data_IF_724859696631
#
_entry.id   IF_724859696631
#
_cell.length_a   1.000
_cell.length_b   1.000
_cell.length_c   1.000
_cell.angle_alpha   90.00
_cell.angle_beta   90.00
_cell.angle_gamma   90.00
#
_symmetry.space_group_name_H-M   'P 1'
#
loop_
_entity.id
_entity.type
_entity.pdbx_description
1 polymer ?
#
# COMPACT_ATOMS: atom_id res chain seq x y z
N UNK A 1 -5.84 -19.61 -8.08
CA UNK A 1 -4.52 -19.75 -8.42
C UNK A 1 -3.40 -18.49 -8.35
N UNK A 2 -3.83 -17.49 -9.08
CA UNK A 2 -3.33 -16.57 -8.87
C UNK A 2 -3.47 -15.10 -7.46
N UNK A 3 -4.99 -15.70 -7.53
CA UNK A 3 -5.42 -14.64 -6.07
C UNK A 3 -4.97 -15.22 -4.73
N UNK A 4 -4.73 -16.75 -4.65
CA UNK A 4 -4.18 -17.78 -4.22
C UNK A 4 -2.97 -17.30 -3.02
N UNK A 5 -2.02 -16.82 -4.65
CA UNK A 5 -0.58 -17.00 -4.84
C UNK A 5 -0.69 -15.46 -3.71
N UNK A 6 -1.38 -14.42 -4.21
CA UNK A 6 -0.94 -12.75 -3.51
C UNK A 6 -1.36 -13.15 -2.30
N UNK A 7 -2.22 -13.93 -2.02
CA UNK A 7 -2.78 -14.01 -0.77
C UNK A 7 -1.64 -14.64 0.31
N UNK A 8 -1.41 -16.06 -0.12
CA UNK A 8 0.20 -16.38 0.56
C UNK A 8 1.36 -15.58 0.73
N UNK A 9 1.70 -14.85 -0.68
CA UNK A 9 2.79 -13.83 -0.38
C UNK A 9 2.27 -12.64 0.70
N UNK A 10 0.73 -12.42 0.79
CA UNK A 10 0.96 -11.54 1.77
C UNK A 10 0.96 -11.88 3.53
N UNK A 11 0.20 -13.32 3.97
CA UNK A 11 0.85 -13.74 4.69
C UNK A 11 2.07 -14.09 5.14
N UNK A 12 3.16 -14.00 4.17
CA UNK A 12 4.41 -14.31 4.52
C UNK A 12 5.14 -12.93 4.71
N UNK A 13 4.80 -12.33 3.92
CA UNK A 13 5.06 -10.77 4.53
C UNK A 13 4.67 -9.99 5.71
N UNK A 14 3.28 -10.50 6.03
CA UNK A 14 2.91 -10.13 7.10
C UNK A 14 3.98 -10.59 7.97
N UNK A 15 3.95 -12.23 8.05
CA UNK A 15 5.27 -12.93 9.21
C UNK A 15 6.24 -12.06 9.76
N UNK A 16 7.14 -11.46 8.14
CA UNK A 16 8.32 -10.86 8.34
C UNK A 16 8.52 -9.79 9.46
N UNK A 17 6.96 -9.34 8.66
CA UNK A 17 6.79 -7.79 9.57
C UNK A 17 6.73 -8.13 11.01
N UNK A 18 5.77 -8.80 11.17
CA UNK A 18 6.09 -9.38 12.70
C UNK A 18 7.01 -10.08 13.55
N UNK A 19 7.96 -10.48 12.55
CA UNK A 19 9.16 -10.85 13.18
C UNK A 19 10.30 -9.74 13.31
N UNK A 20 10.17 -8.79 12.23
CA UNK A 20 11.10 -7.07 12.59
C UNK A 20 10.85 -6.66 13.49
N UNK A 21 9.19 -6.31 13.39
CA UNK A 21 8.47 -5.72 14.75
C UNK A 21 9.46 -6.64 16.37
N UNK A 22 9.00 -7.90 16.21
CA UNK A 22 9.74 -8.24 17.80
C UNK A 22 11.16 -8.03 17.74
N UNK A 23 11.75 -7.72 16.53
CA UNK A 23 13.63 -7.50 16.75
C UNK A 23 13.50 -5.95 17.31
N UNK A 24 12.96 -5.35 16.80
CA UNK A 24 12.86 -4.02 17.14
C UNK A 24 12.74 -3.71 18.79
N UNK A 25 11.50 -4.25 19.13
CA UNK A 25 10.97 -4.31 20.57
C UNK A 25 12.33 -4.61 21.87
N UNK A 26 13.06 -5.85 20.82
CA UNK A 26 13.69 -6.52 22.04
C UNK A 26 15.24 -5.42 21.91
N UNK A 27 15.31 -4.22 20.43
CA UNK A 27 16.22 -3.80 20.16
C UNK A 27 16.31 -2.32 21.23
N UNK A 28 14.98 -2.07 21.51
CA UNK A 28 14.27 -0.91 21.92
C UNK A 28 14.32 -0.91 23.28
N UNK A 29 14.12 -2.08 24.35
CA UNK A 29 14.73 -3.11 25.44
C UNK A 29 16.20 -2.64 25.67
N UNK A 30 17.21 -3.39 24.83
CA UNK A 30 18.39 -3.51 25.02
C UNK A 30 18.71 -1.54 25.21
N UNK A 31 18.26 -1.11 24.43
CA UNK A 31 18.75 0.90 24.37
C UNK A 31 18.32 1.22 25.78
N UNK A 32 17.10 1.07 26.59
CA UNK A 32 16.65 1.37 27.46
C UNK A 32 17.53 0.76 28.43
N UNK A 33 17.93 -0.39 28.34
CA UNK A 33 18.76 -1.25 29.44
C UNK A 33 20.26 -0.13 29.56
N UNK A 34 20.75 -0.21 28.66
CA UNK A 34 22.39 0.35 28.03
C UNK A 34 22.29 2.21 28.57
N UNK A 35 21.25 2.51 28.37
CA UNK A 35 20.89 4.00 28.79
C UNK A 35 20.82 3.81 30.52
N UNK A 36 20.18 3.08 31.40
CA UNK A 36 20.12 3.06 32.71
C UNK A 36 21.37 2.94 33.32
N UNK A 37 22.30 1.78 32.35
CA UNK A 37 23.58 1.62 32.68
C UNK A 37 24.73 2.81 32.90
N UNK A 38 24.57 3.53 31.52
CA UNK A 38 24.81 4.70 31.73
C UNK A 38 25.07 6.00 32.84
N UNK A 39 23.58 6.44 32.76
CA UNK A 39 23.33 7.12 33.39
C UNK A 39 23.91 6.60 35.44
N UNK A 40 23.93 5.34 35.19
CA UNK A 40 24.71 4.34 36.51
C UNK A 40 25.74 4.85 36.80
N UNK A 41 26.75 4.81 35.82
CA UNK A 41 28.53 5.27 35.40
C UNK A 41 28.28 7.01 36.20
N UNK A 42 27.09 7.70 35.05
CA UNK A 42 27.69 8.80 35.70
C UNK A 42 27.36 9.47 37.04
N UNK A 43 26.44 9.28 37.69
CA UNK A 43 25.95 9.29 39.18
C UNK A 43 26.71 9.01 40.15
N UNK A 44 27.38 7.55 39.51
CA UNK A 44 28.35 7.52 40.47
C UNK A 44 30.25 8.01 40.33
N UNK A 45 29.82 8.98 38.88
CA UNK A 45 31.25 9.91 39.01
C UNK A 45 30.57 11.24 39.28
N UNK A 46 29.77 11.56 39.61
CA UNK A 46 29.37 13.12 39.92
C UNK A 46 29.48 13.34 41.23
N UNK A 47 29.26 12.49 42.02
CA UNK A 47 29.53 13.00 43.38
C UNK A 47 30.47 13.11 44.13
N UNK A 48 30.69 14.05 45.42
CA UNK A 48 31.51 14.60 46.26
C UNK A 48 32.41 13.92 46.17
N UNK A 49 32.89 12.56 46.36
CA UNK A 49 32.96 11.22 46.31
C UNK A 49 34.26 11.22 45.54
N UNK A 50 34.23 12.08 43.99
CA UNK A 50 35.34 11.83 43.16
C UNK A 50 36.65 11.97 43.47
N UNK A 51 36.98 12.95 44.20
CA UNK A 51 38.09 13.31 45.25
C UNK A 51 38.83 11.65 45.93
N UNK A 52 37.65 11.39 46.10
CA UNK A 52 38.06 9.97 46.95
C UNK A 52 37.76 8.65 46.13
N UNK A 53 37.55 8.97 45.16
CA UNK A 53 37.65 7.89 44.11
C UNK A 53 38.95 7.69 43.51
N UNK A 54 39.62 6.32 43.61
CA UNK A 54 40.54 5.56 43.06
C UNK A 54 40.69 6.42 41.82
N UNK A 55 42.30 7.23 41.65
CA UNK A 55 42.28 7.60 39.88
C UNK A 55 41.99 6.44 38.83
N UNK A 56 42.24 5.21 39.46
CA UNK A 56 42.16 3.99 38.02
C UNK A 56 40.68 3.38 38.19
N UNK A 57 39.79 3.46 39.20
CA UNK A 57 38.35 3.09 39.21
C UNK A 57 37.75 4.37 38.08
N UNK A 58 37.94 5.90 38.87
CA UNK A 58 37.19 6.87 37.63
C UNK A 58 37.85 6.61 35.96
N UNK A 59 39.10 6.58 35.80
CA UNK A 59 39.15 6.49 34.45
C UNK A 59 38.62 5.41 33.71
N UNK A 60 38.68 4.09 34.30
CA UNK A 60 37.53 2.48 34.20
C UNK A 60 36.29 2.93 33.74
N UNK A 61 35.71 3.88 34.64
CA UNK A 61 34.58 3.79 34.64
C UNK A 61 33.79 4.72 33.31
N UNK A 62 34.63 5.92 33.42
CA UNK A 62 34.57 6.90 32.27
C UNK A 62 34.81 6.61 30.36
N UNK A 63 35.66 5.31 30.63
CA UNK A 63 35.98 4.41 29.70
C UNK A 63 34.65 3.56 29.27
N UNK A 64 34.62 3.36 30.39
CA UNK A 64 33.13 2.58 29.75
C UNK A 64 32.08 2.79 29.89
N UNK A 65 31.79 4.33 30.32
CA UNK A 65 30.72 5.27 29.63
C UNK A 65 30.61 5.98 28.32
N UNK A 66 32.03 5.96 27.52
CA UNK A 66 32.84 6.46 26.65
C UNK A 66 32.39 4.96 25.39
N UNK A 67 32.66 3.53 26.18
CA UNK A 67 32.09 2.55 24.78
C UNK A 67 30.63 2.04 25.31
N UNK A 68 30.18 2.51 26.17
CA UNK A 68 28.03 2.58 26.08
C UNK A 68 28.09 3.52 25.33
N UNK A 69 28.25 4.79 25.26
CA UNK A 69 27.91 5.73 24.42
C UNK A 69 28.08 5.33 22.40
N UNK A 70 29.34 5.13 22.47
CA UNK A 70 29.29 4.75 21.21
C UNK A 70 28.12 3.48 20.96
N UNK A 71 28.21 2.34 21.70
CA UNK A 71 27.32 1.47 21.43
C UNK A 71 25.81 1.71 21.19
N UNK A 72 25.54 2.45 22.35
CA UNK A 72 24.24 3.05 21.78
C UNK A 72 23.55 4.11 20.17
N UNK A 73 24.82 4.81 19.82
CA UNK A 73 24.66 4.99 18.31
C UNK A 73 24.48 3.77 17.63
N UNK A 74 25.33 3.20 17.62
CA UNK A 74 25.33 1.92 17.00
C UNK A 74 23.97 1.24 17.27
N UNK A 75 23.75 0.89 18.08
CA UNK A 75 21.84 0.13 18.17
C UNK A 75 20.92 1.24 17.70
N UNK A 76 20.70 2.76 17.86
CA UNK A 76 19.96 3.39 17.17
C UNK A 76 19.59 3.48 15.89
N UNK A 77 21.07 3.61 15.48
CA UNK A 77 21.30 2.92 13.86
C UNK A 77 20.75 1.77 13.61
N UNK A 78 21.04 0.89 13.77
CA UNK A 78 20.32 -0.63 14.41
C UNK A 78 18.29 -0.41 13.69
N UNK A 79 17.98 0.42 14.86
CA UNK A 79 16.94 0.52 15.15
C UNK A 79 16.15 1.74 14.14
N UNK A 80 16.57 2.39 12.87
CA UNK A 80 16.59 3.44 12.17
C UNK A 80 16.63 2.34 11.20
N UNK A 81 17.45 1.34 10.72
CA UNK A 81 17.52 0.82 9.42
C UNK A 81 15.89 -0.01 9.70
N UNK A 82 16.24 -0.99 10.97
CA UNK A 82 14.89 -1.84 10.89
C UNK A 82 13.53 -0.65 10.89
N UNK A 83 13.43 0.61 11.24
CA UNK A 83 12.20 1.39 10.86
C UNK A 83 11.94 1.30 9.75
N UNK A 84 13.08 1.67 8.77
CA UNK A 84 12.94 1.26 7.28
C UNK A 84 12.41 0.73 6.61
N UNK A 85 12.88 -0.59 6.87
CA UNK A 85 12.16 -1.86 6.57
C UNK A 85 10.58 -2.14 6.54
N UNK A 86 10.41 -1.57 8.17
CA UNK A 86 8.93 -1.85 8.57
C UNK A 86 8.50 -0.90 7.36
N UNK A 87 8.26 0.47 7.55
CA UNK A 87 7.99 1.27 6.13
C UNK A 87 7.89 0.06 4.85
N UNK A 88 9.05 -0.46 4.14
CA UNK A 88 9.10 -1.10 3.15
C UNK A 88 7.68 -1.94 3.27
N UNK A 89 7.61 -3.14 4.07
CA UNK A 89 6.66 -4.06 4.55
C UNK A 89 5.37 -3.17 4.53
N UNK A 90 5.51 -1.64 4.91
CA UNK A 90 3.65 -1.20 4.92
C UNK A 90 3.12 -0.65 3.39
N UNK A 91 4.38 -0.25 2.86
CA UNK A 91 3.99 0.18 1.80
C UNK A 91 3.69 -0.78 0.56
N UNK A 92 4.66 -2.14 0.89
CA UNK A 92 4.50 -3.64 -0.16
C UNK A 92 3.11 -4.56 0.35
N UNK A 93 2.51 -4.33 1.45
CA UNK A 93 1.20 -4.76 2.01
C UNK A 93 -0.12 -3.83 1.33
N UNK A 94 0.47 -2.71 1.60
CA UNK A 94 -0.87 -1.55 0.58
C UNK A 94 -0.81 -1.73 -0.57
N UNK A 95 0.13 -1.55 -1.27
CA UNK A 95 -0.25 -2.38 -2.75
C UNK A 95 -0.86 -3.62 -2.84
N UNK A 96 -0.09 -4.83 -2.49
CA UNK A 96 -0.47 -6.32 -2.49
C UNK A 96 -2.25 -6.42 -2.41
N UNK A 97 -2.79 -5.26 -1.56
CA UNK A 97 -3.56 -5.21 -0.96
C UNK A 97 -4.93 -4.52 -1.73
N UNK A 98 -4.52 -3.93 -2.94
CA UNK A 98 -5.06 -3.18 -4.05
C UNK A 98 -4.87 -3.84 -4.99
N UNK A 99 -3.91 -5.23 -5.32
CA UNK A 99 -3.87 -5.72 -6.06
C UNK A 99 -5.00 -7.34 -6.03
N UNK A 100 -4.92 -7.42 -4.71
CA UNK A 100 -5.81 -8.26 -4.58
C UNK A 100 -7.02 -8.17 -4.42
N UNK A 101 -8.01 -6.54 -4.03
CA UNK A 101 -9.07 -6.07 -4.46
C UNK A 101 -9.20 -5.71 -5.90
N UNK A 102 -8.45 -5.35 -6.44
CA UNK A 102 -8.54 -5.57 -8.31
C UNK A 102 -8.73 -6.45 -8.89
N UNK A 103 -8.23 -7.91 -8.11
CA UNK A 103 -8.34 -9.22 -9.40
C UNK A 103 -9.80 -9.61 -8.55
N UNK A 104 -10.50 -9.45 -7.54
CA UNK A 104 -11.73 -9.66 -7.23
C UNK A 104 -12.47 -9.22 -7.62
N UNK A 105 -12.92 -7.89 -8.09
CA UNK A 105 -13.86 -7.24 -9.04
C UNK A 105 -13.54 -7.63 -10.34
N UNK A 106 -12.69 -7.53 -10.86
CA UNK A 106 -12.64 -8.28 -12.41
C UNK A 106 -12.67 -10.05 -12.69
N UNK A 107 -13.17 -10.65 -11.30
CA UNK A 107 -13.38 -11.62 -11.44
C UNK A 107 -15.03 -12.13 -11.12
N UNK A 108 -15.66 -11.46 -10.48
CA UNK A 108 -17.51 -11.24 -10.85
C UNK A 108 -17.49 -11.53 -11.73
N UNK A 109 -18.74 -12.49 -12.03
CA UNK A 109 -19.34 -13.55 -13.19
C UNK A 109 -20.11 -12.03 -13.36
N UNK A 110 -20.45 -11.92 -14.54
CA UNK A 110 -21.70 -10.94 -15.54
C UNK A 110 -22.31 -11.62 -14.97
N UNK A 111 -23.17 -11.96 -13.63
CA UNK A 111 -24.73 -11.93 -13.45
C UNK A 111 -25.55 -11.42 -14.70
N UNK A 112 -25.77 -12.09 -16.10
CA UNK A 112 -26.83 -11.86 -16.58
C UNK A 112 -27.80 -12.03 -15.91
N UNK A 113 -29.05 -11.29 -15.01
CA UNK A 113 -30.07 -11.42 -14.72
C UNK A 113 -30.73 -11.02 -15.90
N UNK A 114 -30.90 -12.32 -16.76
CA UNK A 114 -31.99 -12.68 -17.84
C UNK A 114 -33.23 -12.98 -17.15
N UNK A 115 -33.65 -11.35 -16.48
CA UNK A 115 -35.01 -11.30 -16.03
C UNK A 115 -35.78 -11.75 -17.37
N UNK A 116 -36.69 -13.54 -17.08
CA UNK A 116 -37.26 -14.10 -18.16
C UNK A 116 -38.60 -13.23 -18.32
N UNK A 117 -38.59 -12.81 -19.47
CA UNK A 117 -40.35 -12.03 -19.98
C UNK A 117 -41.15 -13.25 -20.36
N UNK A 118 -41.97 -13.07 -19.45
CA UNK A 118 -42.81 -14.16 -19.84
C UNK A 118 -43.42 -14.75 -21.05
N UNK A 119 -43.53 -15.77 -21.61
CA UNK A 119 -44.33 -16.16 -22.46
C UNK A 119 -46.05 -15.86 -22.78
N UNK A 120 -45.66 -14.94 -23.94
CA UNK A 120 -46.79 -14.95 -24.71
C UNK A 120 -46.43 -14.72 -26.50
N UNK A 121 -46.80 -15.30 -27.51
CA UNK A 121 -47.25 -15.84 -28.60
C UNK A 121 -46.71 -14.49 -29.63
N UNK A 122 -45.32 -15.36 -30.69
CA UNK A 122 -45.68 -15.48 -32.39
C UNK A 122 -46.79 -14.16 -32.94
N UNK A 123 -45.62 -13.30 -33.41
CA UNK A 123 -45.97 -13.42 -35.13
C UNK A 123 -44.90 -12.80 -36.03
N UNK A 124 -44.23 -13.43 -36.71
CA UNK A 124 -43.72 -13.08 -37.90
C UNK A 124 -43.78 -11.86 -38.49
N UNK A 125 -43.27 -10.88 -38.62
CA UNK A 125 -42.70 -10.05 -40.00
C UNK A 125 -41.58 -9.15 -40.24
N UNK A 126 -41.19 -9.09 -41.58
CA UNK A 126 -39.87 -8.51 -41.88
C UNK A 126 -39.91 -6.86 -41.92
N UNK A 127 -38.50 -6.71 -41.46
CA UNK A 127 -38.19 -5.36 -41.63
C UNK A 127 -38.53 -4.24 -40.84
N UNK A 128 -37.95 -4.13 -40.00
CA UNK A 128 -37.73 -2.60 -39.19
C UNK A 128 -36.75 -2.14 -38.61
N UNK A 129 -36.08 -1.01 -39.20
CA UNK A 129 -35.18 -0.62 -38.84
C UNK A 129 -35.68 0.70 -37.97
N UNK A 130 -35.07 -0.48 -36.43
CA UNK A 130 -34.67 0.41 -35.32
C UNK A 130 -34.44 1.66 -34.62
N UNK A 131 -35.26 2.39 -34.84
CA UNK A 131 -35.21 3.95 -34.26
C UNK A 131 -35.42 3.68 -32.95
N UNK A 132 -34.46 4.24 -32.09
CA UNK A 132 -34.91 4.48 -30.50
C UNK A 132 -35.53 5.43 -30.59
N UNK A 133 -36.62 5.90 -29.47
CA UNK A 133 -37.85 7.08 -29.28
C UNK A 133 -37.22 8.32 -29.58
N UNK A 134 -35.55 8.84 -29.73
CA UNK A 134 -35.14 9.98 -29.98
C UNK A 134 -34.96 10.04 -31.63
N UNK A 135 -35.21 8.91 -32.38
CA UNK A 135 -35.30 9.42 -33.75
C UNK A 135 -33.52 9.51 -34.49
N UNK A 136 -32.80 8.83 -33.74
CA UNK A 136 -31.65 8.74 -34.57
C UNK A 136 -31.38 7.11 -34.34
N UNK A 137 -30.46 7.23 -35.79
CA UNK A 137 -30.51 5.35 -36.40
C UNK A 137 -29.51 5.43 -35.59
N UNK A 138 -29.16 3.79 -35.10
CA UNK A 138 -27.97 2.98 -34.55
C UNK A 138 -26.82 3.05 -34.80
N UNK A 139 -27.24 2.90 -36.55
CA UNK A 139 -25.88 2.33 -37.57
C UNK A 139 -25.30 4.33 -37.16
N UNK A 140 -25.73 5.48 -37.47
CA UNK A 140 -25.11 6.40 -37.46
C UNK A 140 -24.45 6.65 -35.81
N UNK A 141 -24.97 6.30 -34.36
CA UNK A 141 -24.36 7.02 -33.48
C UNK A 141 -22.99 5.88 -33.08
N UNK A 142 -23.32 4.07 -33.80
CA UNK A 142 -21.95 3.57 -33.93
C UNK A 142 -20.69 3.83 -34.55
N UNK A 143 -21.02 4.47 -35.78
CA UNK A 143 -20.33 5.55 -36.75
C UNK A 143 -19.33 6.57 -35.58
N UNK A 144 -20.17 7.05 -35.27
CA UNK A 144 -19.37 8.47 -34.44
C UNK A 144 -18.85 7.55 -33.33
N UNK A 145 -19.04 7.06 -32.50
CA UNK A 145 -18.14 6.08 -31.36
C UNK A 145 -16.71 5.69 -31.67
N UNK A 146 -17.13 5.12 -33.23
CA UNK A 146 -15.98 4.32 -33.85
C UNK A 146 -14.87 5.42 -34.18
N UNK A 147 -15.44 6.81 -34.55
CA UNK A 147 -14.58 7.75 -34.56
C UNK A 147 -14.08 8.18 -33.80
N UNK A 148 -14.43 8.48 -32.71
CA UNK A 148 -14.13 9.04 -31.47
C UNK A 148 -13.18 8.28 -30.86
N UNK A 149 -13.44 6.76 -30.74
CA UNK A 149 -12.54 5.47 -30.06
C UNK A 149 -10.57 6.13 -30.68
N UNK A 150 -10.80 6.21 -32.01
CA UNK A 150 -9.82 6.27 -32.52
C UNK A 150 -8.89 7.98 -32.32
N UNK A 151 -9.65 8.52 -31.95
CA UNK A 151 -9.55 10.17 -31.86
C UNK A 151 -8.80 10.06 -30.18
N UNK A 152 -9.14 9.32 -29.33
CA UNK A 152 -9.08 9.35 -27.86
C UNK A 152 -7.35 9.11 -27.73
N UNK A 153 -6.89 8.42 -28.50
CA UNK A 153 -5.30 8.33 -28.96
C UNK A 153 -4.50 9.36 -29.35
N UNK A 154 -4.82 10.39 -30.31
CA UNK A 154 -4.27 11.35 -30.81
C UNK A 154 -4.49 12.83 -29.99
N UNK A 155 -5.76 12.87 -29.69
CA UNK A 155 -6.25 13.82 -28.68
C UNK A 155 -7.66 14.21 -28.05
N UNK A 156 -6.98 13.75 -26.59
CA UNK A 156 -8.15 13.30 -25.90
C UNK A 156 -9.24 14.14 -25.77
N UNK A 157 -8.51 15.78 -25.87
CA UNK A 157 -9.28 16.75 -25.58
C UNK A 157 -10.54 17.40 -26.26
N UNK A 158 -10.05 16.62 -27.23
CA UNK A 158 -10.92 16.81 -28.77
C UNK A 158 -11.80 15.44 -28.95
N UNK A 159 -11.77 14.26 -28.33
CA UNK A 159 -12.74 13.18 -28.36
C UNK A 159 -13.95 13.44 -26.99
N UNK A 160 -13.09 14.41 -25.59
CA UNK A 160 -14.04 14.25 -25.10
C UNK A 160 -15.13 15.67 -25.42
N UNK A 161 -14.74 16.57 -26.12
CA UNK A 161 -15.83 17.70 -26.41
C UNK A 161 -17.00 16.69 -27.69
N UNK A 162 -16.73 16.07 -28.81
CA UNK A 162 -17.13 15.06 -29.39
C UNK A 162 -18.14 14.44 -28.79
N UNK A 163 -17.60 13.40 -27.54
CA UNK A 163 -18.53 12.85 -26.63
C UNK A 163 -19.35 13.60 -26.02
N UNK A 164 -18.82 14.52 -25.28
CA UNK A 164 -20.46 14.88 -25.18
C UNK A 164 -21.25 15.95 -25.87
N UNK A 165 -21.15 15.90 -27.03
CA UNK A 165 -22.24 16.67 -28.02
C UNK A 165 -22.92 15.36 -28.25
N UNK A 166 -22.43 14.31 -28.44
CA UNK A 166 -23.43 12.69 -28.76
C UNK A 166 -24.42 12.81 -27.66
N UNK A 167 -24.04 13.12 -25.90
CA UNK A 167 -24.49 12.91 -25.20
C UNK A 167 -25.48 13.67 -25.24
N UNK A 168 -25.35 15.32 -25.48
CA UNK A 168 -26.41 16.27 -25.75
C UNK A 168 -27.51 16.11 -26.82
N UNK A 169 -27.08 14.76 -27.59
CA UNK A 169 -28.39 15.40 -28.62
C UNK A 169 -29.01 13.83 -28.20
N UNK A 170 -28.64 13.07 -27.56
CA UNK A 170 -29.58 11.78 -27.17
C UNK A 170 -30.35 12.10 -26.32
#
# INVERSE_FOLDING_TARGET
>A
MINDFLKKYQEELISEKIQLKEDMDLLETKIKEENKFLNLLEESNESYFKEFTPRNLNAKNNKKAEEIREYLVELNGQLDEKQTQMKFYDGRLVELSTLISNTVVNQQPVVETVEEPISEEIVESEDEVGTNPFGISNSDLIGQLSNIKDLILLDPYRAQIELEKIISTI
#
